data_IF_218100003579
#
_entry.id   IF_218100003579
#
_cell.length_a   1.000
_cell.length_b   1.000
_cell.length_c   1.000
_cell.angle_alpha   90.00
_cell.angle_beta   90.00
_cell.angle_gamma   90.00
#
_symmetry.space_group_name_H-M   'P 1'
#
loop_
_entity.id
_entity.type
_entity.pdbx_description
1 polymer ?
#
# COMPACT_ATOMS: atom_id res chain seq x y z
N UNK A 1 -8.40 16.18 0.52
CA UNK A 1 -8.04 15.39 -0.73
C UNK A 1 -8.07 13.89 -0.37
N UNK A 2 -9.52 13.39 -0.75
CA UNK A 2 -9.77 12.73 -0.62
C UNK A 2 -9.33 11.14 -1.32
N UNK A 3 -8.49 10.10 -0.54
CA UNK A 3 -7.88 9.16 -1.26
C UNK A 3 -8.89 8.14 -2.06
N UNK A 4 -8.32 7.48 -3.31
CA UNK A 4 -9.44 6.77 -4.40
C UNK A 4 -9.26 5.70 -3.64
N UNK A 5 -10.15 4.95 -2.69
CA UNK A 5 -10.35 3.63 -2.00
C UNK A 5 -10.49 2.56 -2.55
N UNK A 6 -9.60 2.03 -3.32
CA UNK A 6 -8.92 0.72 -3.67
C UNK A 6 -8.80 -0.43 -3.08
N UNK A 7 -8.30 -0.54 -1.63
CA UNK A 7 -7.71 -1.74 -0.79
C UNK A 7 -7.61 -1.04 0.47
N UNK A 8 -8.81 -1.39 0.84
CA UNK A 8 -8.75 -0.80 2.63
C UNK A 8 -8.24 -1.92 3.07
N UNK A 9 -8.35 -2.91 2.59
CA UNK A 9 -7.55 -4.77 3.44
C UNK A 9 -7.25 -5.68 1.93
N UNK A 10 -6.04 -6.05 1.79
CA UNK A 10 -5.51 -6.82 1.06
C UNK A 10 -5.33 -8.13 1.70
N UNK A 11 -6.08 -9.06 1.56
CA UNK A 11 -6.02 -10.53 1.96
C UNK A 11 -5.47 -11.17 1.31
N UNK A 12 -4.14 -11.91 1.08
CA UNK A 12 -3.07 -13.04 0.23
C UNK A 12 -3.05 -14.01 0.80
N UNK A 13 -3.03 -15.41 -0.01
CA UNK A 13 -2.16 -16.76 0.66
C UNK A 13 -0.55 -16.37 0.30
N UNK A 14 0.13 -17.21 0.91
CA UNK A 14 1.75 -16.78 0.75
C UNK A 14 1.65 -17.83 0.09
N UNK A 15 3.06 -16.99 -0.83
CA UNK A 15 3.14 -17.55 -2.75
C UNK A 15 1.92 -17.31 -3.73
N UNK A 16 1.27 -16.77 -3.18
CA UNK A 16 0.52 -16.24 -4.34
C UNK A 16 0.88 -15.03 -4.62
N UNK A 17 0.60 -14.40 -6.28
CA UNK A 17 1.21 -13.24 -7.11
C UNK A 17 0.13 -12.14 -6.46
N UNK A 18 0.95 -11.06 -6.28
CA UNK A 18 0.32 -10.22 -5.41
C UNK A 18 0.32 -8.62 -6.49
N UNK A 19 -0.67 -8.14 -6.81
CA UNK A 19 -1.10 -6.68 -7.89
C UNK A 19 0.11 -5.96 -6.89
N UNK A 20 0.00 -5.12 -8.12
CA UNK A 20 0.80 -3.83 -8.01
C UNK A 20 0.42 -2.53 -6.80
N UNK A 21 0.72 -2.14 -5.75
CA UNK A 21 -0.20 -1.70 -4.74
C UNK A 21 0.45 0.22 -5.64
N UNK A 22 -0.72 0.32 -6.12
CA UNK A 22 -0.89 2.05 -6.52
C UNK A 22 -1.53 2.85 -5.33
N UNK A 23 -0.85 3.73 -4.98
CA UNK A 23 -1.47 4.77 -4.01
C UNK A 23 -2.32 6.03 -5.18
N UNK A 24 -3.19 6.30 -4.80
CA UNK A 24 -3.76 7.68 -5.83
C UNK A 24 -4.57 8.50 -4.76
N UNK A 25 -4.91 9.69 -5.03
CA UNK A 25 -5.50 10.36 -4.34
C UNK A 25 -6.27 11.78 -5.06
N UNK A 26 -7.07 12.45 -5.13
CA UNK A 26 -7.95 13.22 -5.90
C UNK A 26 -6.90 14.96 -5.90
N UNK A 27 -6.11 15.14 -6.51
CA UNK A 27 -5.19 16.28 -5.55
C UNK A 27 -5.00 16.97 -7.05
N UNK A 28 -5.20 18.52 -6.89
CA UNK A 28 -5.02 19.99 -7.44
C UNK A 28 -4.19 21.12 -6.81
N UNK A 29 -2.89 21.22 -7.18
CA UNK A 29 -2.06 20.64 -7.67
C UNK A 29 -1.72 19.36 -7.86
N UNK A 30 -1.17 18.54 -8.88
CA UNK A 30 -0.46 17.21 -8.47
C UNK A 30 0.34 16.54 -7.18
N UNK A 31 0.02 15.76 -6.60
CA UNK A 31 0.34 15.14 -5.35
C UNK A 31 1.71 14.26 -5.69
N UNK A 32 2.47 14.35 -5.17
CA UNK A 32 4.19 13.21 -5.28
C UNK A 32 3.44 12.05 -3.93
N UNK A 33 3.81 11.05 -4.35
CA UNK A 33 3.17 9.86 -3.48
C UNK A 33 4.27 8.97 -2.66
N UNK A 34 4.60 8.82 -1.93
CA UNK A 34 5.18 8.23 -0.58
C UNK A 34 4.90 7.50 0.17
N UNK A 35 5.44 5.80 0.17
CA UNK A 35 4.47 4.79 0.72
C UNK A 35 5.54 4.39 2.08
N UNK A 36 5.14 4.13 3.13
CA UNK A 36 5.49 4.08 4.40
C UNK A 36 4.85 2.30 4.71
N UNK A 37 6.05 1.56 4.79
CA UNK A 37 5.70 -0.02 6.24
C UNK A 37 7.08 0.10 7.16
N UNK A 38 6.37 -0.13 8.14
CA UNK A 38 7.09 -0.08 9.44
C UNK A 38 8.42 1.04 9.48
N UNK A 39 8.35 1.98 9.23
CA UNK A 39 9.61 3.10 9.18
C UNK A 39 9.97 3.41 7.76
N UNK A 40 10.29 2.08 7.04
CA UNK A 40 10.68 2.05 5.44
C UNK A 40 10.13 2.33 4.48
N UNK A 41 10.50 3.64 3.70
CA UNK A 41 9.97 4.15 2.76
C UNK A 41 9.99 3.41 1.53
N UNK A 42 9.11 3.79 0.96
CA UNK A 42 8.83 2.57 -0.53
C UNK A 42 8.31 3.84 -1.69
N UNK A 43 8.52 3.87 -3.12
CA UNK A 43 8.04 4.49 -4.40
C UNK A 43 7.30 3.61 -4.89
N UNK A 44 6.24 4.68 -4.93
CA UNK A 44 4.42 4.62 -5.75
C UNK A 44 4.53 4.39 -7.17
N UNK A 45 4.56 3.23 -7.78
CA UNK A 45 3.68 2.31 -7.36
C UNK A 45 5.00 1.22 -6.76
N UNK A 46 3.97 0.40 -5.33
CA UNK A 46 5.16 -0.94 -4.68
C UNK A 46 5.09 -2.14 -5.56
N UNK A 47 5.83 -3.15 -5.85
CA UNK A 47 5.76 -4.37 -6.46
C UNK A 47 6.09 -5.07 -5.34
N UNK A 48 5.20 -5.77 -4.87
CA UNK A 48 6.03 -6.98 -3.97
C UNK A 48 6.05 -8.34 -4.48
N UNK A 49 5.55 -8.70 -5.88
CA UNK A 49 5.95 -9.60 -6.69
C UNK A 49 5.09 -10.95 -5.87
N UNK A 50 5.40 -11.72 -4.79
CA UNK A 50 4.38 -12.64 -4.39
C UNK A 50 4.50 -12.42 -2.73
N UNK A 51 2.97 -12.88 -2.12
CA UNK A 51 2.69 -12.87 -0.96
C UNK A 51 3.79 -13.49 -0.22
N UNK A 52 4.27 -13.29 0.86
CA UNK A 52 5.65 -13.68 1.81
C UNK A 52 5.00 -13.23 3.00
N UNK A 53 5.17 -13.96 4.33
CA UNK A 53 4.91 -13.78 5.53
C UNK A 53 5.34 -11.86 6.55
N UNK A 54 6.42 -11.69 5.95
CA UNK A 54 7.21 -10.29 5.66
C UNK A 54 6.41 -9.19 4.87
N UNK A 55 5.24 -9.77 4.20
CA UNK A 55 5.02 -8.78 3.38
C UNK A 55 3.42 -8.51 3.88
N UNK A 56 3.29 -9.23 5.06
CA UNK A 56 1.75 -8.35 6.16
C UNK A 56 2.51 -7.53 7.00
N UNK A 57 1.27 -6.77 7.09
CA UNK A 57 1.65 -5.47 7.91
C UNK A 57 0.61 -4.18 7.31
N UNK A 58 0.63 -3.21 8.56
CA UNK A 58 0.14 -1.66 7.96
C UNK A 58 0.97 -0.74 7.12
N UNK A 59 0.53 -0.57 5.90
CA UNK A 59 1.19 0.16 4.80
C UNK A 59 0.24 1.61 5.03
N UNK A 60 1.35 2.32 5.04
CA UNK A 60 0.93 3.93 4.62
C UNK A 60 1.29 4.61 3.57
N UNK A 61 -0.02 5.65 2.82
CA UNK A 61 0.28 6.32 1.55
C UNK A 61 0.10 7.43 2.27
N UNK A 62 0.80 8.50 1.94
CA UNK A 62 1.73 9.60 2.32
C UNK A 62 1.01 10.44 0.50
N UNK A 63 -0.13 11.20 0.74
CA UNK A 63 -0.07 12.21 -0.63
C UNK A 63 0.28 13.63 0.23
N UNK A 64 0.96 14.09 -1.21
CA UNK A 64 1.76 15.49 -0.63
C UNK A 64 1.49 16.65 -1.85
N UNK A 65 1.24 17.66 -2.10
CA UNK A 65 1.34 18.81 -2.78
C UNK A 65 1.47 20.46 -2.18
N UNK A 66 1.52 21.24 -3.02
CA UNK A 66 1.98 22.77 -2.52
C UNK A 66 1.06 23.05 -1.42
N UNK A 67 -0.41 22.58 -1.58
CA UNK A 67 -1.75 23.27 -1.01
C UNK A 67 -1.53 22.02 0.26
N UNK A 68 -1.19 21.15 0.68
CA UNK A 68 -0.81 20.55 1.81
C UNK A 68 -0.77 19.10 1.86
N UNK A 69 -0.84 18.04 3.13
CA UNK A 69 -0.81 16.93 3.03
C UNK A 69 -1.62 15.50 3.32
N UNK A 70 -1.90 14.70 2.85
CA UNK A 70 -2.89 13.43 3.04
C UNK A 70 -2.46 12.83 3.59
N UNK A 71 -2.71 11.70 3.99
CA UNK A 71 -2.37 10.18 4.92
C UNK A 71 -3.49 8.91 4.66
N UNK A 72 -3.36 8.15 3.76
CA UNK A 72 -4.29 6.72 3.77
C UNK A 72 -3.68 5.70 4.11
N UNK A 73 -4.45 4.90 5.50
CA UNK A 73 -3.43 3.75 5.40
C UNK A 73 -4.03 2.28 5.62
N UNK A 74 -3.60 1.34 4.97
CA UNK A 74 -4.02 -0.16 4.29
C UNK A 74 -3.42 -1.06 5.36
N UNK A 75 -4.31 -1.76 6.03
CA UNK A 75 -3.86 -3.10 6.80
C UNK A 75 -3.57 -4.57 5.28
N UNK A 76 -2.86 -5.15 5.14
CA UNK A 76 -1.98 -6.15 4.71
C UNK A 76 -2.04 -7.77 5.53
N UNK A 77 -3.06 -8.64 5.32
CA UNK A 77 -2.81 -9.88 5.97
C UNK A 77 -2.79 -10.80 4.37
N UNK A 78 -1.95 -11.65 4.94
CA UNK A 78 -1.15 -12.55 4.73
C UNK A 78 -1.15 -13.81 4.95
N UNK A 79 -2.01 -14.94 4.74
CA UNK A 79 -2.46 -16.22 5.24
C UNK A 79 -0.98 -16.82 5.05
N UNK A 80 -1.01 -18.01 5.96
CA UNK A 80 0.12 -19.03 5.54
C UNK A 80 -1.33 -19.85 4.49
N UNK A 81 0.11 -20.32 3.94
CA UNK A 81 -0.73 -21.53 3.11
C UNK A 81 -0.20 -23.42 4.33
N UNK A 82 -1.46 -23.56 5.03
CA UNK A 82 -1.42 -24.78 5.33
C UNK A 82 -1.07 -25.74 4.47
N UNK A 83 0.06 -26.24 4.56
CA UNK A 83 0.60 -27.65 3.79
C UNK A 83 0.20 -28.90 4.74
N UNK A 84 -0.89 -29.62 4.27
CA UNK A 84 -0.83 -30.62 5.08
C UNK A 84 0.29 -31.74 4.42
#
# INVERSE_FOLDING_TARGET
MPFQSGQDVLDKVENQTVPEIVCSADCEPPCTYIRSKAGTTYPNPLSLSTAMRGNAGQYTCTASNSVGQGNKTWNRIVRCKYVV
#
